data_IF_039788005836
#
_entry.id   IF_039788005836
#
_cell.length_a   1.000
_cell.length_b   1.000
_cell.length_c   1.000
_cell.angle_alpha   90.00
_cell.angle_beta   90.00
_cell.angle_gamma   90.00
#
_symmetry.space_group_name_H-M   'P 1'
#
loop_
_entity.id
_entity.type
_entity.pdbx_description
1 polymer ?
#
# COMPACT_ATOMS: atom_id res chain seq x y z
N UNK A 1 1.16 15.67 -23.74
CA UNK A 1 1.43 13.84 -23.43
C UNK A 1 -0.08 13.62 -23.67
N UNK A 2 -0.53 12.83 -24.31
CA UNK A 2 -1.63 12.30 -24.48
C UNK A 2 -2.48 11.10 -23.93
N UNK A 3 -3.40 11.30 -22.83
CA UNK A 3 -3.64 10.72 -22.05
C UNK A 3 -4.81 9.67 -23.00
N UNK A 4 -3.96 8.43 -22.87
CA UNK A 4 -5.15 7.18 -23.12
C UNK A 4 -6.48 6.72 -22.30
N UNK A 5 -7.23 6.71 -22.59
CA UNK A 5 -8.55 6.90 -22.20
C UNK A 5 -9.25 6.09 -22.49
N UNK A 6 -9.11 4.77 -21.96
CA UNK A 6 -10.05 3.05 -22.20
C UNK A 6 -11.43 3.68 -22.20
N UNK A 7 -12.80 3.65 -23.01
CA UNK A 7 -13.45 4.18 -22.51
C UNK A 7 -14.31 2.63 -21.71
N UNK A 8 -13.44 2.09 -21.85
CA UNK A 8 -14.48 0.65 -21.02
C UNK A 8 -14.41 0.67 -19.39
N UNK A 9 -13.86 1.61 -18.83
CA UNK A 9 -13.89 1.58 -17.46
C UNK A 9 -15.33 1.66 -16.95
N UNK A 10 -16.60 1.50 -17.09
CA UNK A 10 -17.67 1.46 -16.58
C UNK A 10 -17.56 1.83 -15.18
N UNK A 11 -17.08 1.77 -14.40
CA UNK A 11 -17.23 2.56 -12.89
C UNK A 11 -15.96 3.22 -12.48
N UNK A 12 -16.15 4.31 -13.26
CA UNK A 12 -14.84 5.69 -13.16
C UNK A 12 -14.71 5.97 -11.71
N UNK A 13 -16.25 5.98 -10.98
CA UNK A 13 -16.51 6.47 -9.97
C UNK A 13 -16.03 6.44 -8.81
N UNK A 14 -15.55 4.63 -8.64
CA UNK A 14 -15.06 3.84 -7.77
C UNK A 14 -13.52 4.10 -7.41
N UNK A 15 -12.90 4.69 -8.25
CA UNK A 15 -11.60 5.26 -8.43
C UNK A 15 -11.64 6.55 -8.04
N UNK A 16 -12.71 7.78 -8.22
CA UNK A 16 -12.35 9.21 -7.82
C UNK A 16 -13.24 9.79 -6.31
N UNK A 17 -13.95 8.24 -5.73
CA UNK A 17 -14.66 8.75 -4.30
C UNK A 17 -13.28 8.43 -3.31
N UNK A 18 -12.36 8.96 -3.10
CA UNK A 18 -11.62 8.98 -1.73
C UNK A 18 -11.70 9.55 -0.82
N UNK A 19 -12.31 9.31 0.45
CA UNK A 19 -12.36 10.30 1.47
C UNK A 19 -11.42 11.25 2.08
N UNK A 20 -10.48 12.12 1.83
CA UNK A 20 -9.21 12.66 2.22
C UNK A 20 -9.51 14.02 2.71
N UNK A 21 -8.89 13.95 3.88
CA UNK A 21 -8.81 15.22 4.33
C UNK A 21 -7.05 16.01 4.20
N UNK A 22 -6.64 16.83 3.70
CA UNK A 22 -5.32 17.35 3.75
C UNK A 22 -4.59 16.27 3.17
N UNK A 23 -5.29 15.51 1.87
CA UNK A 23 -4.27 14.76 0.93
C UNK A 23 -3.64 13.13 1.59
N UNK A 24 -4.73 12.99 3.25
CA UNK A 24 -4.33 11.72 4.25
C UNK A 24 -6.18 11.23 3.42
N UNK A 25 -6.45 9.65 3.94
CA UNK A 25 -7.40 9.24 3.96
C UNK A 25 -8.10 9.54 5.76
N UNK A 26 -9.24 9.56 6.00
CA UNK A 26 -10.22 10.54 6.61
C UNK A 26 -9.90 9.51 8.07
N UNK A 27 -9.92 7.95 7.45
CA UNK A 27 -9.99 7.25 8.67
C UNK A 27 -8.47 7.32 9.57
N UNK A 28 -7.57 7.33 8.64
CA UNK A 28 -6.29 7.89 8.94
C UNK A 28 -5.83 8.80 9.81
N UNK A 29 -5.95 9.85 9.51
CA UNK A 29 -6.01 11.14 9.98
C UNK A 29 -6.90 11.13 11.41
N UNK A 30 -8.29 10.51 11.31
CA UNK A 30 -8.94 10.46 12.98
C UNK A 30 -7.95 9.81 14.06
N UNK A 31 -7.49 9.02 13.30
CA UNK A 31 -7.16 7.76 14.18
C UNK A 31 -5.57 8.66 15.13
N UNK A 32 -4.88 9.57 13.85
CA UNK A 32 -3.21 9.91 14.06
C UNK A 32 -3.93 11.34 15.16
N UNK A 33 -5.19 12.08 14.90
CA UNK A 33 -5.39 13.18 15.84
C UNK A 33 -5.63 12.73 16.78
N UNK A 34 -6.72 11.39 17.07
CA UNK A 34 -6.94 10.70 18.44
C UNK A 34 -5.76 10.64 19.39
N UNK A 35 -4.71 9.95 18.72
CA UNK A 35 -3.53 9.41 19.38
C UNK A 35 -2.79 11.24 19.58
N UNK A 36 -2.52 11.89 18.76
CA UNK A 36 -2.06 13.17 19.43
C UNK A 36 -2.59 14.07 20.16
N UNK A 37 -4.24 14.02 20.54
CA UNK A 37 -4.70 14.75 21.48
C UNK A 37 -4.23 13.86 22.67
N UNK A 38 -4.78 12.22 22.84
CA UNK A 38 -4.33 11.87 23.78
C UNK A 38 -3.05 11.98 24.61
N UNK A 39 -1.71 11.93 23.74
CA UNK A 39 -0.53 12.49 23.85
C UNK A 39 -0.34 13.97 24.46
N UNK A 40 -0.85 14.91 23.90
CA UNK A 40 -1.48 15.97 24.18
C UNK A 40 -1.84 16.08 25.74
N UNK A 41 -3.14 15.45 26.17
CA UNK A 41 -3.46 15.07 27.83
C UNK A 41 -2.69 15.07 28.34
N UNK A 42 -2.42 14.01 28.37
CA UNK A 42 -0.91 13.00 29.08
C UNK A 42 0.31 13.84 29.44
N UNK A 43 0.98 15.02 28.30
CA UNK A 43 1.64 16.36 28.45
C UNK A 43 1.47 17.12 29.88
N UNK A 44 0.06 17.87 29.58
CA UNK A 44 -0.47 18.50 29.91
C UNK A 44 -0.93 18.58 31.60
N UNK A 45 -1.05 16.75 31.81
CA UNK A 45 -1.37 16.37 32.97
C UNK A 45 0.54 16.49 33.63
N UNK A 46 0.72 15.85 33.09
CA UNK A 46 2.17 15.18 33.78
C UNK A 46 3.28 16.65 33.70
N UNK A 47 3.73 17.43 32.62
CA UNK A 47 4.39 18.35 32.64
C UNK A 47 3.89 19.84 32.93
N UNK A 48 4.53 21.01 33.46
CA UNK A 48 4.12 22.46 33.53
C UNK A 48 3.19 22.61 32.45
N UNK A 49 2.09 23.20 32.42
CA UNK A 49 1.04 23.92 31.11
C UNK A 49 2.03 24.35 30.25
N UNK A 50 3.10 25.42 30.11
CA UNK A 50 3.44 25.84 28.90
C UNK A 50 4.27 24.98 28.24
N UNK A 51 5.12 23.75 28.44
CA UNK A 51 5.97 22.81 28.82
C UNK A 51 4.77 21.40 27.89
N UNK A 52 4.16 21.32 28.56
CA UNK A 52 3.06 20.15 28.10
C UNK A 52 2.64 20.73 26.93
N UNK A 53 1.96 22.40 26.43
CA UNK A 53 1.63 22.81 25.30
C UNK A 53 2.76 22.57 24.44
N UNK A 54 4.18 23.06 24.13
CA UNK A 54 4.87 22.98 23.55
C UNK A 54 5.37 21.78 23.08
N UNK A 55 5.66 20.69 24.13
CA UNK A 55 5.98 19.16 23.39
C UNK A 55 4.76 18.77 22.79
N UNK A 56 3.58 19.07 23.18
CA UNK A 56 2.32 18.57 22.48
C UNK A 56 2.42 18.94 21.02
N UNK A 57 2.66 20.36 20.93
CA UNK A 57 2.81 20.73 19.02
C UNK A 57 4.22 20.03 18.53
N UNK A 58 5.11 19.83 19.47
CA UNK A 58 6.20 19.15 18.84
C UNK A 58 5.53 17.47 18.45
N UNK A 59 5.46 17.24 19.26
CA UNK A 59 5.24 15.67 19.41
C UNK A 59 3.97 15.38 17.86
N UNK A 60 3.11 16.19 17.73
CA UNK A 60 2.05 16.67 16.90
C UNK A 60 2.33 16.59 15.49
N UNK A 61 3.82 17.35 15.17
CA UNK A 61 4.23 17.56 14.08
C UNK A 61 5.32 16.42 13.73
N UNK A 62 6.15 15.54 15.06
CA UNK A 62 7.01 14.85 14.49
C UNK A 62 5.99 14.02 14.14
N UNK A 63 4.72 13.62 14.54
CA UNK A 63 3.61 12.29 13.83
C UNK A 63 2.92 12.55 12.42
N UNK A 64 2.24 13.82 12.84
CA UNK A 64 1.70 14.12 11.19
C UNK A 64 2.43 14.60 10.09
N UNK A 65 3.49 14.77 10.34
CA UNK A 65 4.37 15.05 9.19
C UNK A 65 4.67 13.53 8.32
N UNK A 66 5.16 12.76 9.01
CA UNK A 66 5.59 11.59 8.01
C UNK A 66 4.05 10.78 7.77
N UNK A 67 3.34 11.07 8.92
CA UNK A 67 1.65 10.16 8.04
C UNK A 67 1.25 11.38 6.89
N UNK A 68 1.51 12.54 6.78
CA UNK A 68 1.51 12.84 5.65
C UNK A 68 2.18 12.90 4.33
N UNK A 69 3.49 12.81 4.32
CA UNK A 69 4.42 12.10 3.17
C UNK A 69 4.28 10.58 2.68
N UNK A 70 3.84 9.87 3.74
CA UNK A 70 3.28 8.86 3.35
C UNK A 70 2.21 8.30 2.31
N UNK A 71 0.99 8.99 2.95
CA UNK A 71 0.05 8.96 2.57
C UNK A 71 -0.50 10.46 0.97
N UNK A 72 0.63 11.19 0.52
CA UNK A 72 1.03 11.66 -0.24
C UNK A 72 0.96 11.37 -1.41
N UNK A 73 1.48 10.56 -1.66
CA UNK A 73 2.32 9.95 -2.62
C UNK A 73 0.97 8.38 -2.85
N UNK A 74 0.50 8.11 -1.86
CA UNK A 74 0.36 6.68 -1.88
C UNK A 74 -1.53 6.67 -0.68
N UNK A 75 -2.49 6.93 -1.35
CA UNK A 75 -3.37 7.33 0.38
C UNK A 75 -3.61 5.44 0.54
N UNK A 76 -3.48 4.42 -0.39
CA UNK A 76 -4.02 2.97 0.54
C UNK A 76 -2.86 2.24 1.24
N UNK A 77 -1.87 3.10 1.27
CA UNK A 77 -0.20 2.73 1.84
C UNK A 77 -0.59 2.39 3.40
N UNK A 78 -1.20 2.80 4.31
CA UNK A 78 -2.09 1.82 5.28
C UNK A 78 -2.43 0.66 5.23
N UNK A 79 -3.29 0.48 4.13
CA UNK A 79 -3.66 -1.41 4.04
C UNK A 79 -2.69 -2.07 3.94
N UNK A 80 -1.55 -1.72 3.64
CA UNK A 80 -0.44 -2.90 3.36
C UNK A 80 0.29 -2.93 5.21
N UNK A 81 0.20 -2.00 5.73
CA UNK A 81 0.53 -2.02 7.17
C UNK A 81 -0.02 -2.65 8.11
N UNK A 82 -1.40 -2.06 7.90
CA UNK A 82 -2.63 -3.26 9.02
C UNK A 82 -2.26 -4.88 8.17
N UNK A 83 -2.39 -5.34 6.95
CA UNK A 83 -2.12 -6.15 6.65
C UNK A 83 -0.80 -6.96 7.35
N UNK A 84 0.28 -6.22 7.00
CA UNK A 84 1.29 -6.84 7.74
C UNK A 84 1.60 -7.53 9.10
N UNK A 85 0.75 -6.14 9.92
CA UNK A 85 0.47 -6.44 11.70
C UNK A 85 -0.35 -7.67 11.59
N UNK A 86 -1.27 -8.22 10.86
CA UNK A 86 -1.96 -9.56 10.74
C UNK A 86 -1.80 -10.85 10.25
N UNK A 87 -0.85 -10.53 9.24
CA UNK A 87 -0.95 -11.63 8.11
C UNK A 87 0.89 -11.49 7.76
N UNK A 88 2.13 -10.99 8.13
CA UNK A 88 3.01 -11.45 8.22
C UNK A 88 3.69 -12.56 7.91
N UNK A 89 3.23 -13.62 7.48
CA UNK A 89 3.40 -14.72 6.72
C UNK A 89 3.25 -14.84 5.33
N UNK A 90 1.92 -14.11 5.11
CA UNK A 90 1.18 -14.20 4.16
C UNK A 90 1.30 -12.72 2.95
N UNK A 91 2.91 -12.08 3.25
CA UNK A 91 3.52 -11.29 2.36
C UNK A 91 4.45 -11.82 1.30
N UNK A 92 4.09 -12.63 1.24
CA UNK A 92 5.18 -13.45 0.31
C UNK A 92 4.75 -13.18 -1.08
N UNK A 93 5.42 -12.51 -1.87
CA UNK A 93 5.61 -11.92 -3.29
C UNK A 93 6.03 -13.75 -4.28
N UNK A 94 5.38 -14.88 -4.21
CA UNK A 94 5.37 -15.94 -4.82
C UNK A 94 3.95 -16.02 -5.56
N UNK A 95 4.22 -15.30 -6.54
CA UNK A 95 3.40 -14.79 -8.29
C UNK A 95 4.01 -15.85 -9.24
N UNK A 96 3.61 -17.44 -8.62
CA UNK A 96 4.07 -18.19 -10.08
C UNK A 96 3.03 -18.13 -10.58
N UNK A 97 3.02 -16.75 -11.89
CA UNK A 97 2.44 -17.08 -13.51
C UNK A 97 3.07 -17.96 -13.99
N UNK A 98 1.66 -19.18 -13.99
CA UNK A 98 2.06 -20.39 -15.51
C UNK A 98 2.15 -19.65 -17.05
N UNK A 99 3.57 -19.68 -17.13
CA UNK A 99 4.60 -19.09 -18.35
C UNK A 99 4.88 -20.47 -18.95
N UNK A 100 3.86 -20.22 -20.64
CA UNK A 100 4.18 -21.00 -21.34
C UNK A 100 5.31 -21.29 -21.70
N UNK A 101 5.97 -22.45 -21.92
CA UNK A 101 7.30 -22.55 -22.53
C UNK A 101 6.93 -23.46 -23.96
N UNK A 102 7.39 -22.93 -24.75
CA UNK A 102 7.82 -23.25 -26.24
C UNK A 102 9.51 -24.02 -26.21
N UNK A 103 9.12 -25.46 -26.15
CA UNK A 103 10.49 -25.89 -26.42
C UNK A 103 10.23 -26.48 -27.68
N UNK A 104 11.77 -25.89 -28.55
CA UNK A 104 12.15 -26.19 -29.58
C UNK A 104 13.18 -27.49 -30.33
N UNK A 105 12.53 -28.75 -29.98
CA UNK A 105 13.49 -29.55 -30.64
C UNK A 105 14.01 -29.59 -31.70
N UNK A 106 15.21 -29.99 -32.45
CA UNK A 106 15.43 -30.25 -33.92
C UNK A 106 15.33 -31.88 -33.98
N UNK A 107 14.49 -31.70 -34.70
CA UNK A 107 14.63 -33.71 -34.76
C UNK A 107 15.49 -34.06 -35.88
N UNK A 108 15.97 -35.25 -35.84
CA UNK A 108 17.03 -35.92 -37.06
C UNK A 108 16.79 -35.68 -38.38
N UNK A 109 15.50 -35.02 -38.57
CA UNK A 109 15.40 -35.12 -39.77
C UNK A 109 15.33 -33.30 -40.81
N UNK A 110 15.80 -33.04 -39.73
CA UNK A 110 15.80 -31.30 -40.07
C UNK A 110 15.07 -30.46 -39.77
N UNK A 111 13.94 -31.21 -39.17
CA UNK A 111 12.80 -29.81 -38.90
C UNK A 111 12.90 -29.82 -37.55
N UNK A 112 12.26 -28.71 -36.91
CA UNK A 112 11.68 -28.11 -35.62
C UNK A 112 10.40 -28.68 -35.21
N UNK A 113 10.75 -29.61 -34.22
CA UNK A 113 9.30 -29.87 -33.32
C UNK A 113 9.55 -28.89 -32.41
N UNK A 114 8.00 -28.26 -32.23
CA UNK A 114 7.62 -27.62 -31.08
C UNK A 114 6.92 -27.99 -30.15
N UNK A 115 7.14 -28.10 -29.18
CA UNK A 115 6.32 -28.79 -27.65
C UNK A 115 6.23 -27.81 -26.70
N UNK A 116 4.88 -27.73 -26.30
CA UNK A 116 4.22 -27.03 -25.46
C UNK A 116 4.42 -27.72 -23.84
N UNK A 117 5.52 -27.21 -23.11
CA UNK A 117 5.25 -27.62 -21.79
C UNK A 117 4.49 -26.90 -21.31
N UNK A 118 3.45 -27.30 -20.31
CA UNK A 118 3.02 -26.72 -19.58
C UNK A 118 3.47 -27.33 -18.06
N UNK A 119 4.46 -26.63 -17.30
CA UNK A 119 4.36 -26.96 -16.15
C UNK A 119 3.41 -26.99 -14.81
N UNK A 120 3.86 -28.10 -14.43
CA UNK A 120 2.59 -28.36 -13.01
C UNK A 120 3.03 -27.46 -11.69
N UNK A 121 2.13 -27.06 -11.38
CA UNK A 121 2.77 -25.86 -10.11
C UNK A 121 3.30 -27.39 -9.28
N UNK A 122 4.46 -26.92 -8.89
CA UNK A 122 5.04 -27.72 -7.47
C UNK A 122 4.65 -26.97 -6.72
N UNK A 123 4.20 -27.76 -5.20
CA UNK A 123 3.44 -27.14 -4.20
C UNK A 123 4.17 -27.56 -3.32
N UNK A 124 4.98 -26.69 -2.83
CA UNK A 124 5.65 -26.38 -1.77
C UNK A 124 4.98 -25.94 -0.25
#
# INVERSE_FOLDING_TARGET
MAEHRNPNLKNKAVFTQRDLILGIPSRVFIATMFLVAFAAVVFCIYLPIYLGIASSLVIGLLVLIPVYLVHKDDPEAYMVWIRSLFAAARLSVSRSVRRRVLLLSRRPDGNLQVTTITQPLQRN
#
